data_IF_959776220792
#
_entry.id   IF_959776220792
#
_cell.length_a   1.000
_cell.length_b   1.000
_cell.length_c   1.000
_cell.angle_alpha   90.00
_cell.angle_beta   90.00
_cell.angle_gamma   90.00
#
_symmetry.space_group_name_H-M   'P 1'
#
loop_
_entity.id
_entity.type
_entity.pdbx_description
1 polymer ?
#
# COMPACT_ATOMS: atom_id res chain seq x y z
N UNK A 1 -1.03 -6.18 35.96
CA UNK A 1 -1.42 -5.51 34.77
C UNK A 1 -0.81 -4.78 34.15
N UNK A 2 0.06 -4.17 34.32
CA UNK A 2 1.45 -3.65 33.27
C UNK A 2 1.89 -4.75 32.26
N UNK A 3 1.82 -5.64 32.30
CA UNK A 3 2.53 -7.02 31.21
C UNK A 3 1.22 -7.13 30.43
N UNK A 4 0.05 -6.85 30.76
CA UNK A 4 -1.42 -6.72 29.67
C UNK A 4 -1.00 -5.77 28.28
N UNK A 5 -0.51 -4.83 29.08
CA UNK A 5 -0.13 -3.65 28.41
C UNK A 5 0.66 -3.32 27.63
N UNK A 6 1.67 -4.09 27.86
CA UNK A 6 3.20 -4.42 26.85
C UNK A 6 2.91 -4.67 25.86
N UNK A 7 1.92 -6.33 26.12
CA UNK A 7 1.47 -7.05 24.71
C UNK A 7 0.55 -6.34 24.30
N UNK A 8 -0.18 -5.93 24.18
CA UNK A 8 -1.13 -4.65 23.78
C UNK A 8 0.36 -3.65 22.58
N UNK A 9 0.63 -2.87 23.03
CA UNK A 9 1.35 -2.18 22.76
C UNK A 9 2.28 -2.98 21.73
N UNK A 10 2.78 -4.29 22.00
CA UNK A 10 3.60 -4.82 20.71
C UNK A 10 3.05 -5.19 19.84
N UNK A 11 1.51 -5.91 19.80
CA UNK A 11 0.73 -6.05 19.32
C UNK A 11 0.13 -5.07 18.16
N UNK A 12 0.16 -4.24 18.09
CA UNK A 12 -0.09 -2.77 17.59
C UNK A 12 0.74 -1.97 16.40
N UNK A 13 2.35 -2.44 17.24
CA UNK A 13 3.07 -1.80 16.17
C UNK A 13 3.46 -2.72 15.53
N UNK A 14 3.40 -4.22 15.36
CA UNK A 14 3.42 -4.93 14.59
C UNK A 14 2.46 -5.07 13.45
N UNK A 15 1.28 -5.04 13.80
CA UNK A 15 0.27 -4.83 12.96
C UNK A 15 0.39 -2.97 12.10
N UNK A 16 0.86 -2.54 12.24
CA UNK A 16 1.91 -1.19 11.28
C UNK A 16 2.57 -1.34 10.71
N UNK A 17 3.75 -2.21 11.01
CA UNK A 17 4.60 -2.88 10.46
C UNK A 17 4.59 -3.97 9.12
N UNK A 18 3.84 -5.21 9.40
CA UNK A 18 2.50 -5.34 8.70
C UNK A 18 1.33 -5.22 8.18
N UNK A 19 1.29 -4.18 7.43
CA UNK A 19 0.33 -3.72 7.00
C UNK A 19 1.39 -4.05 5.60
N UNK A 20 0.82 -4.89 4.67
CA UNK A 20 1.72 -5.55 3.62
C UNK A 20 1.32 -3.75 2.95
N UNK A 21 2.32 -2.90 2.62
CA UNK A 21 1.59 -1.80 1.47
C UNK A 21 0.97 -2.60 0.94
N UNK A 22 -0.23 -2.04 0.93
CA UNK A 22 -1.37 -3.02 -0.09
C UNK A 22 -0.56 -2.54 -1.74
N UNK A 23 0.70 -3.36 -2.16
CA UNK A 23 1.11 -2.46 -3.82
C UNK A 23 -0.13 -1.83 -4.29
N UNK A 24 0.11 -0.41 -3.92
CA UNK A 24 -1.26 0.32 -5.02
C UNK A 24 -1.59 -0.62 -6.50
N UNK A 25 -0.62 -1.14 -6.91
CA UNK A 25 -0.58 -2.42 -7.66
C UNK A 25 -1.89 -3.13 -7.39
N UNK A 26 -2.91 -3.02 -7.43
CA UNK A 26 -4.11 -3.52 -6.97
C UNK A 26 -5.56 -2.81 -7.21
N UNK A 27 -5.30 -1.73 -7.53
CA UNK A 27 -6.53 -0.81 -7.34
C UNK A 27 -7.06 -1.13 -9.15
N UNK A 28 -8.94 -0.98 -9.10
CA UNK A 28 -9.19 -1.53 -9.97
C UNK A 28 -9.05 0.03 -11.10
N UNK A 29 -8.75 -0.28 -12.61
CA UNK A 29 -8.46 1.08 -13.22
C UNK A 29 -9.12 0.87 -14.90
N UNK A 30 -9.58 1.62 -15.28
CA UNK A 30 -10.28 1.86 -16.40
C UNK A 30 -9.06 2.51 -17.65
N UNK A 31 -8.16 2.99 -17.42
CA UNK A 31 -7.45 4.05 -17.76
C UNK A 31 -6.17 3.91 -16.94
N UNK A 32 -4.62 3.87 -18.00
CA UNK A 32 -3.38 4.42 -17.00
C UNK A 32 -3.14 5.78 -16.39
N UNK A 33 -4.53 6.40 -16.78
CA UNK A 33 -4.35 8.11 -16.16
C UNK A 33 -4.61 7.66 -14.17
N UNK A 34 -5.73 6.73 -14.22
CA UNK A 34 -5.98 6.48 -12.98
C UNK A 34 -5.00 6.33 -12.36
N UNK A 35 -3.91 5.56 -12.38
CA UNK A 35 -3.11 4.90 -11.62
C UNK A 35 -1.79 5.93 -11.37
N UNK A 36 -1.52 6.80 -12.01
CA UNK A 36 -0.78 8.14 -12.19
C UNK A 36 -0.54 8.47 -11.30
N UNK A 37 -1.62 9.39 -10.66
CA UNK A 37 -1.94 9.73 -9.04
C UNK A 37 -1.22 9.10 -7.76
N UNK A 38 -1.72 8.03 -8.06
CA UNK A 38 -2.00 6.72 -7.25
C UNK A 38 -0.49 6.31 -6.97
N UNK A 39 0.16 5.97 -7.99
CA UNK A 39 1.65 4.98 -7.73
C UNK A 39 2.60 6.53 -7.71
N UNK A 40 2.42 7.53 -8.01
CA UNK A 40 2.82 8.84 -7.35
C UNK A 40 2.81 8.91 -6.06
N UNK A 41 1.66 8.96 -5.55
CA UNK A 41 1.72 9.07 -4.26
C UNK A 41 2.68 8.05 -3.26
N UNK A 42 2.26 6.53 -3.74
CA UNK A 42 2.69 5.90 -3.09
C UNK A 42 4.12 5.54 -3.35
N UNK A 43 4.69 5.60 -4.32
CA UNK A 43 5.95 4.87 -4.90
C UNK A 43 6.90 5.94 -5.60
N UNK A 44 6.17 7.21 -5.85
CA UNK A 44 6.91 7.95 -5.93
C UNK A 44 7.42 7.98 -7.62
N UNK A 45 6.90 6.70 -8.30
CA UNK A 45 6.69 6.33 -9.76
C UNK A 45 5.64 6.42 -10.48
N UNK A 46 5.75 5.95 -11.62
CA UNK A 46 4.61 5.84 -12.57
C UNK A 46 3.91 4.52 -12.40
N UNK A 47 2.29 4.76 -12.85
CA UNK A 47 1.46 3.32 -12.57
C UNK A 47 1.11 3.27 -14.21
N UNK A 48 0.78 2.44 -14.34
CA UNK A 48 -0.21 1.52 -15.67
C UNK A 48 -1.14 0.89 -15.09
N UNK A 49 -1.54 0.73 -16.21
CA UNK A 49 -3.57 0.04 -16.06
C UNK A 49 -2.81 -1.43 -16.69
N UNK A 50 -3.21 -2.29 -16.03
CA UNK A 50 -2.91 -3.63 -16.85
C UNK A 50 -4.19 -5.09 -15.81
N UNK A 51 -4.65 -5.59 -16.77
CA UNK A 51 -5.57 -6.46 -16.52
C UNK A 51 -6.62 -5.79 -15.52
N UNK A 52 -6.85 -4.39 -16.06
CA UNK A 52 -8.32 -4.13 -14.95
C UNK A 52 -7.42 -3.32 -13.82
N UNK A 53 -5.97 -3.59 -13.61
CA UNK A 53 -5.07 -2.88 -11.90
C UNK A 53 -4.60 -2.33 -12.32
N UNK A 54 -4.52 -1.19 -11.51
CA UNK A 54 -3.00 -0.24 -11.56
C UNK A 54 -1.44 -1.68 -11.46
N UNK A 55 -0.47 -1.14 -11.98
CA UNK A 55 0.50 -1.81 -11.66
C UNK A 55 1.53 -0.09 -11.66
N UNK A 56 2.09 -0.24 -10.26
CA UNK A 56 3.60 1.06 -9.88
C UNK A 56 4.58 -0.05 -10.36
N UNK A 57 5.81 0.96 -10.80
CA UNK A 57 6.82 1.12 -11.01
C UNK A 57 7.98 2.06 -10.77
N UNK A 58 8.09 1.53 -9.59
CA UNK A 58 9.28 2.45 -8.99
C UNK A 58 10.53 2.94 -9.91
N UNK A 59 10.44 4.64 -9.94
CA UNK A 59 11.26 5.14 -10.93
C UNK A 59 12.73 5.60 -9.87
#
# INVERSE_FOLDING_TARGET
MTKLFIVLLVSTVIAMTIVPKVDASGEKCRNSAQCKDICRAETGGQGRCMNSKCKCFVG
#
